data_IF_121973348022
#
_entry.id   IF_121973348022
#
_cell.length_a   1.000
_cell.length_b   1.000
_cell.length_c   1.000
_cell.angle_alpha   90.00
_cell.angle_beta   90.00
_cell.angle_gamma   90.00
#
_symmetry.space_group_name_H-M   'P 1'
#
loop_
_entity.id
_entity.type
_entity.pdbx_description
1 polymer ?
#
# COMPACT_ATOMS: atom_id res chain seq x y z
N UNK A 1 7.99 17.70 61.76
CA UNK A 1 6.73 18.92 61.23
C UNK A 1 7.66 20.03 60.89
N UNK A 2 7.69 20.62 59.70
CA UNK A 2 7.88 21.46 59.23
C UNK A 2 7.40 21.87 57.74
N UNK A 3 5.67 22.78 57.98
CA UNK A 3 5.53 23.18 57.11
C UNK A 3 5.72 24.57 55.96
N UNK A 4 6.69 24.34 55.10
CA UNK A 4 6.52 25.52 54.27
C UNK A 4 5.48 25.64 52.44
N UNK A 5 4.87 26.91 52.84
CA UNK A 5 3.99 27.72 52.35
C UNK A 5 4.21 27.84 51.32
N UNK A 6 3.62 27.65 50.02
CA UNK A 6 4.14 28.46 48.53
C UNK A 6 4.30 29.79 48.53
N UNK A 7 4.80 30.46 47.74
CA UNK A 7 4.66 32.03 47.41
C UNK A 7 4.08 32.06 46.27
N UNK A 8 3.01 32.64 45.91
CA UNK A 8 2.19 33.01 44.63
C UNK A 8 2.94 34.28 44.15
N UNK A 9 3.32 34.11 42.91
CA UNK A 9 3.64 35.48 42.05
C UNK A 9 2.66 35.77 41.26
N UNK A 10 2.11 36.52 40.99
CA UNK A 10 0.84 36.89 39.97
C UNK A 10 1.89 37.65 39.11
N UNK A 11 2.02 37.60 37.74
CA UNK A 11 2.28 37.70 36.39
C UNK A 11 1.54 38.77 35.50
N UNK A 12 0.90 39.86 35.79
CA UNK A 12 0.09 40.78 34.87
C UNK A 12 0.17 40.91 33.52
N UNK A 13 0.12 40.47 32.54
CA UNK A 13 0.52 40.49 31.47
C UNK A 13 -0.85 41.34 30.36
N UNK A 14 0.32 42.37 30.42
CA UNK A 14 -1.11 43.48 29.57
C UNK A 14 -1.06 43.08 27.76
N UNK A 15 -2.28 43.30 27.70
CA UNK A 15 -2.57 42.89 26.43
C UNK A 15 -2.72 44.50 25.49
N UNK A 16 -1.78 44.27 24.64
CA UNK A 16 -1.92 45.63 23.67
C UNK A 16 -2.29 44.85 22.21
N UNK A 17 -3.41 45.57 22.00
CA UNK A 17 -4.41 44.98 20.76
C UNK A 17 -3.18 46.19 19.75
N UNK A 18 -2.74 45.00 18.37
CA UNK A 18 -2.25 46.03 17.51
C UNK A 18 -3.29 45.77 16.10
N UNK A 19 -4.48 46.28 16.36
CA UNK A 19 -5.13 46.65 14.81
C UNK A 19 -4.25 46.15 13.34
N UNK A 20 -5.00 45.20 12.23
CA UNK A 20 -4.01 44.89 11.43
C UNK A 20 -5.09 45.18 10.18
N UNK A 21 -5.35 46.34 9.65
CA UNK A 21 -6.24 46.74 8.45
C UNK A 21 -6.24 45.68 7.66
N UNK A 22 -6.87 44.91 7.16
CA UNK A 22 -7.36 44.43 5.87
C UNK A 22 -6.98 44.65 4.71
N UNK A 23 -6.01 44.86 3.67
CA UNK A 23 -6.07 44.99 2.54
C UNK A 23 -6.33 44.13 1.54
N UNK A 24 -7.54 44.34 0.55
CA UNK A 24 -8.16 43.44 0.04
C UNK A 24 -6.76 43.74 -1.35
N UNK A 25 -6.25 42.83 -1.97
CA UNK A 25 -6.46 43.13 -3.19
C UNK A 25 -6.93 41.83 -3.78
N UNK A 26 -7.50 42.25 -5.20
CA UNK A 26 -8.09 41.53 -5.89
C UNK A 26 -7.00 41.66 -7.20
N UNK A 27 -6.59 40.57 -7.29
CA UNK A 27 -5.70 39.97 -8.38
C UNK A 27 -5.43 38.97 -9.12
N UNK A 28 -5.95 38.92 -9.87
CA UNK A 28 -6.17 37.72 -11.24
C UNK A 28 -5.58 36.27 -11.45
N UNK A 29 -6.52 35.96 -12.08
CA UNK A 29 -6.79 34.26 -12.56
C UNK A 29 -5.35 34.08 -12.94
N UNK A 30 -4.93 33.17 -12.39
CA UNK A 30 -3.60 32.73 -13.37
C UNK A 30 -4.28 31.22 -13.14
N UNK A 31 -4.62 30.52 -14.22
CA UNK A 31 -4.75 29.19 -14.42
C UNK A 31 -3.86 28.35 -14.83
N UNK A 32 -2.98 28.27 -13.42
CA UNK A 32 -1.94 27.16 -13.72
C UNK A 32 -2.36 25.82 -13.48
N UNK A 33 -2.35 25.59 -14.97
CA UNK A 33 -3.07 23.64 -15.13
C UNK A 33 -1.84 23.30 -14.76
N UNK A 34 -1.90 22.60 -13.52
CA UNK A 34 -1.17 22.41 -12.62
C UNK A 34 -1.62 20.90 -13.42
N UNK A 35 -0.97 19.94 -14.35
CA UNK A 35 -1.09 18.83 -14.90
C UNK A 35 0.27 18.01 -14.07
N UNK A 36 -0.30 18.05 -12.92
CA UNK A 36 0.50 16.77 -12.08
C UNK A 36 -0.06 15.79 -12.43
N UNK A 37 0.11 14.86 -13.27
CA UNK A 37 -0.14 13.55 -13.69
C UNK A 37 0.86 12.85 -12.29
N UNK A 38 0.23 12.35 -10.82
CA UNK A 38 0.60 11.56 -10.31
C UNK A 38 0.50 9.93 -11.18
N UNK A 39 1.60 10.05 -11.48
CA UNK A 39 1.79 8.63 -12.24
C UNK A 39 1.91 7.65 -11.03
N UNK A 40 0.66 7.72 -10.32
CA UNK A 40 0.72 7.02 -9.66
C UNK A 40 -0.66 5.72 -10.28
N UNK A 41 -0.39 4.08 -10.09
CA UNK A 41 -0.99 3.38 -10.92
C UNK A 41 -1.94 3.39 -9.60
N UNK A 42 -3.51 2.84 -10.20
CA UNK A 42 -4.54 2.57 -9.06
C UNK A 42 -4.38 1.25 -8.21
N UNK A 43 -4.52 1.35 -7.22
CA UNK A 43 -4.39 -0.25 -6.11
C UNK A 43 -6.18 -0.48 -6.20
N UNK A 44 -5.78 -1.84 -6.51
CA UNK A 44 -7.17 -3.03 -6.35
C UNK A 44 -6.92 -3.78 -5.60
N UNK A 45 -7.83 -4.60 -4.90
CA UNK A 45 -7.68 -5.57 -3.46
C UNK A 45 -8.64 -6.73 -4.17
N UNK A 46 -7.63 -7.99 -3.94
CA UNK A 46 -7.69 -9.29 -4.15
C UNK A 46 -8.40 -9.64 -2.57
N UNK A 47 -9.42 -10.30 -2.15
CA UNK A 47 -9.49 -10.73 -0.89
C UNK A 47 -9.43 -12.16 -0.67
N UNK A 48 -8.49 -13.17 0.27
CA UNK A 48 -8.27 -14.29 0.50
C UNK A 48 -9.21 -14.93 1.39
N UNK A 49 -10.12 -15.57 1.22
CA UNK A 49 -11.29 -16.05 2.05
C UNK A 49 -11.19 -17.42 2.37
N UNK A 50 -11.88 -18.58 3.22
CA UNK A 50 -11.68 -20.08 2.89
C UNK A 50 -12.06 -20.32 1.63
N UNK A 51 -12.59 -19.86 0.85
CA UNK A 51 -12.77 -20.09 -0.31
C UNK A 51 -11.64 -20.12 -1.69
N UNK A 52 -10.82 -19.12 -1.16
CA UNK A 52 -9.75 -18.39 -2.23
C UNK A 52 -9.67 -17.61 -2.56
N UNK A 53 -8.95 -16.88 -3.14
CA UNK A 53 -9.06 -15.50 -3.72
C UNK A 53 -10.38 -14.79 -4.21
N UNK A 54 -10.70 -13.65 -3.95
CA UNK A 54 -11.93 -13.14 -4.71
C UNK A 54 -11.63 -11.50 -4.85
N UNK A 55 -11.74 -11.36 -6.03
CA UNK A 55 -11.74 -11.90 -7.19
C UNK A 55 -10.88 -12.89 -7.81
N UNK A 56 -11.04 -13.81 -8.46
CA UNK A 56 -10.04 -15.06 -8.64
C UNK A 56 -8.95 -14.47 -10.11
N UNK A 57 -10.10 -13.61 -11.00
CA UNK A 57 -9.40 -12.97 -11.96
C UNK A 57 -9.49 -11.28 -11.99
N UNK A 58 -8.72 -10.67 -12.21
CA UNK A 58 -8.51 -9.05 -12.15
C UNK A 58 -7.86 -9.06 -13.24
N UNK A 59 -8.76 -7.65 -14.27
CA UNK A 59 -7.97 -7.05 -15.65
C UNK A 59 -7.75 -5.45 -14.81
N UNK A 60 -6.40 -5.26 -14.86
CA UNK A 60 -5.78 -4.08 -14.48
C UNK A 60 -4.99 -3.08 -16.06
N UNK A 61 -4.56 -1.71 -15.30
CA UNK A 61 -3.11 -1.36 -16.50
C UNK A 61 -2.05 -1.88 -16.39
N UNK A 62 -1.22 -1.29 -16.63
CA UNK A 62 0.17 -1.65 -16.69
C UNK A 62 1.04 -0.35 -15.86
N UNK A 63 1.39 -0.52 -14.21
CA UNK A 63 1.74 0.45 -13.49
C UNK A 63 1.02 0.39 -12.18
N UNK A 64 -0.30 -0.24 -12.49
CA UNK A 64 -1.29 -0.78 -11.35
C UNK A 64 -1.00 -1.73 -10.00
N UNK A 65 -1.03 -0.96 -8.84
CA UNK A 65 -0.79 -2.22 -7.60
C UNK A 65 -1.72 -2.90 -7.33
N UNK A 66 -1.92 -4.09 -7.12
CA UNK A 66 -2.82 -5.33 -6.53
C UNK A 66 -2.32 -5.74 -5.07
N UNK A 67 -3.44 -5.54 -4.05
CA UNK A 67 -3.03 -5.75 -2.68
C UNK A 67 -4.13 -7.07 -2.01
N UNK A 68 -3.48 -8.33 -1.82
CA UNK A 68 -3.86 -9.27 -1.28
C UNK A 68 -4.08 -9.57 0.29
N UNK A 69 -5.42 -8.85 0.55
CA UNK A 69 -5.45 -8.92 2.37
C UNK A 69 -6.38 -10.55 2.49
N UNK A 70 -5.13 -11.42 3.58
CA UNK A 70 -6.05 -12.08 4.24
C UNK A 70 -7.19 -12.08 4.66
N UNK A 71 -8.28 -12.54 4.57
CA UNK A 71 -9.25 -12.64 5.46
C UNK A 71 -10.08 -14.01 5.87
N UNK A 72 -8.67 -14.94 6.07
CA UNK A 72 -8.99 -16.08 6.74
C UNK A 72 -8.66 -16.70 7.89
N UNK A 73 -8.38 -17.51 8.24
CA UNK A 73 -7.67 -17.81 9.61
C UNK A 73 -6.47 -18.70 9.29
N UNK A 74 -6.54 -18.59 8.60
CA UNK A 74 -4.97 -19.15 7.63
C UNK A 74 -3.71 -18.37 7.65
N UNK A 75 -2.59 -18.39 7.48
CA UNK A 75 -1.60 -17.68 6.90
C UNK A 75 -1.41 -18.18 5.26
N UNK A 76 -1.33 -17.10 4.46
CA UNK A 76 -1.39 -17.26 2.82
C UNK A 76 -0.16 -17.25 2.40
N UNK A 77 0.69 -17.48 1.63
CA UNK A 77 1.30 -17.10 0.16
C UNK A 77 1.21 -16.57 -1.13
N UNK A 78 0.77 -15.60 -1.02
CA UNK A 78 0.42 -14.95 -2.68
C UNK A 78 1.90 -14.75 -3.09
N UNK A 79 2.33 -15.54 -4.52
CA UNK A 79 2.94 -15.86 -5.49
C UNK A 79 2.89 -16.30 -6.89
N UNK A 80 3.77 -15.40 -7.44
CA UNK A 80 4.01 -15.83 -9.35
C UNK A 80 3.79 -17.40 -9.25
N UNK A 81 2.88 -17.94 -10.62
CA UNK A 81 3.24 -19.59 -10.62
C UNK A 81 4.60 -19.67 -11.44
N UNK A 82 4.92 -20.79 -11.30
CA UNK A 82 4.34 -22.05 -11.22
C UNK A 82 4.69 -22.80 -9.89
N UNK A 83 4.24 -23.17 -9.02
CA UNK A 83 4.84 -24.01 -7.46
C UNK A 83 5.91 -24.65 -8.07
N UNK A 84 7.11 -24.72 -7.18
CA UNK A 84 7.46 -23.92 -6.35
C UNK A 84 8.64 -23.26 -6.75
N UNK A 85 8.97 -22.65 -7.81
CA UNK A 85 9.59 -22.19 -9.31
C UNK A 85 9.48 -20.50 -8.99
N UNK A 86 7.82 -20.43 -8.31
CA UNK A 86 7.51 -18.74 -8.37
C UNK A 86 7.73 -17.60 -9.67
N UNK A 87 8.17 -18.42 -11.03
CA UNK A 87 9.47 -18.03 -12.21
C UNK A 87 7.86 -17.16 -13.45
N UNK A 88 6.99 -17.28 -13.42
CA UNK A 88 5.77 -16.93 -14.36
C UNK A 88 5.96 -15.54 -14.64
N UNK A 89 5.89 -14.48 -14.26
CA UNK A 89 5.59 -13.58 -13.68
C UNK A 89 7.57 -13.01 -14.09
N UNK A 90 7.82 -12.27 -15.36
CA UNK A 90 9.05 -11.86 -15.53
C UNK A 90 9.85 -10.92 -14.69
N UNK A 91 11.21 -12.16 -14.41
CA UNK A 91 12.20 -11.66 -13.20
C UNK A 91 11.61 -12.26 -11.48
N UNK A 92 10.60 -12.80 -11.26
CA UNK A 92 10.20 -13.66 -10.04
C UNK A 92 10.89 -14.56 -9.80
N UNK A 93 11.45 -14.95 -8.92
CA UNK A 93 11.63 -16.57 -8.78
C UNK A 93 11.95 -16.57 -6.97
N UNK A 94 11.54 -18.01 -6.60
CA UNK A 94 11.34 -18.11 -4.92
C UNK A 94 12.49 -17.32 -4.22
N UNK A 95 13.95 -17.94 -5.32
CA UNK A 95 15.16 -17.70 -4.83
C UNK A 95 15.76 -16.35 -4.56
N UNK A 96 15.02 -15.78 -4.71
CA UNK A 96 15.30 -13.96 -4.85
C UNK A 96 14.70 -13.58 -3.34
N UNK A 97 13.86 -14.49 -2.99
CA UNK A 97 13.27 -14.05 -0.87
C UNK A 97 14.31 -14.43 -0.18
N UNK A 98 14.26 -12.97 0.46
CA UNK A 98 15.83 -13.23 1.61
C UNK A 98 16.90 -12.47 0.93
N UNK A 99 16.75 -11.71 -1.05
CA UNK A 99 17.57 -11.17 -0.94
C UNK A 99 17.46 -9.56 -1.42
N UNK A 100 18.36 -8.90 -1.65
CA UNK A 100 18.24 -7.44 -2.28
C UNK A 100 17.23 -7.44 -3.35
N UNK A 101 17.12 -8.32 -4.34
CA UNK A 101 16.12 -8.27 -5.20
C UNK A 101 14.54 -8.39 -5.12
N UNK A 102 14.15 -9.01 -3.50
CA UNK A 102 12.84 -9.33 -2.88
C UNK A 102 12.01 -8.39 -3.48
N UNK A 103 12.48 -6.98 -3.25
CA UNK A 103 11.40 -6.45 -3.60
C UNK A 103 10.62 -6.14 -5.06
N UNK A 104 11.48 -6.44 -5.94
CA UNK A 104 11.31 -6.64 -7.26
C UNK A 104 10.42 -7.49 -7.99
N UNK A 105 10.05 -8.80 -7.04
CA UNK A 105 9.09 -9.95 -7.47
C UNK A 105 7.87 -10.22 -7.15
N UNK A 106 7.42 -11.03 -7.96
CA UNK A 106 5.88 -10.70 -7.39
C UNK A 106 6.02 -12.27 -6.12
N UNK A 107 6.35 -11.94 -5.26
CA UNK A 107 6.20 -13.17 -4.35
C UNK A 107 5.89 -12.65 -3.03
N UNK A 108 5.58 -13.15 -2.04
CA UNK A 108 5.14 -12.59 -0.95
C UNK A 108 6.19 -12.87 -0.05
N UNK A 109 7.19 -13.72 -0.20
CA UNK A 109 8.01 -14.56 0.57
C UNK A 109 8.08 -14.59 1.96
N UNK A 110 7.31 -14.96 2.47
CA UNK A 110 6.82 -15.60 3.62
C UNK A 110 5.53 -15.32 3.61
N UNK A 111 4.51 -16.28 4.83
CA UNK A 111 3.53 -16.24 5.24
C UNK A 111 2.74 -14.99 5.70
N UNK A 112 1.70 -14.40 5.48
CA UNK A 112 0.85 -13.49 5.80
C UNK A 112 -0.56 -13.86 6.72
N UNK A 113 0.03 -13.75 7.47
CA UNK A 113 -1.19 -13.73 8.67
C UNK A 113 -2.61 -13.07 8.53
N UNK A 114 -3.77 -13.55 8.76
CA UNK A 114 -5.00 -12.74 9.12
C UNK A 114 -4.91 -11.37 9.03
N UNK A 115 -5.86 -11.05 8.76
CA UNK A 115 -5.76 -9.24 8.44
C UNK A 115 -4.99 -8.19 8.09
N UNK A 116 -3.35 -9.24 7.50
CA UNK A 116 -2.26 -8.83 7.31
C UNK A 116 -2.77 -8.46 5.91
N UNK A 117 -1.65 -8.27 4.95
CA UNK A 117 -1.40 -8.00 3.25
C UNK A 117 -0.32 -8.02 3.04
N UNK A 118 -0.17 -8.27 1.41
CA UNK A 118 0.79 -8.12 0.79
C UNK A 118 0.49 -7.11 -0.67
N UNK A 119 0.93 -6.59 -1.52
CA UNK A 119 0.84 -5.60 -2.21
C UNK A 119 1.87 -5.90 -3.56
N UNK A 120 1.73 -6.03 -4.54
CA UNK A 120 2.95 -5.89 -5.91
C UNK A 120 2.30 -4.88 -7.05
N UNK A 121 3.65 -4.17 -8.00
CA UNK A 121 2.86 -3.28 -8.75
C UNK A 121 3.19 -4.15 -10.06
N UNK A 122 2.42 -4.01 -10.67
CA UNK A 122 2.29 -4.78 -12.30
C UNK A 122 2.62 -4.39 -12.90
N UNK A 123 4.23 -4.08 -13.72
CA UNK A 123 5.06 -3.46 -15.02
C UNK A 123 5.14 -4.22 -16.04
N UNK A 124 5.00 -5.63 -16.16
CA UNK A 124 5.15 -5.77 -17.15
C UNK A 124 3.21 -6.59 -17.86
N UNK A 125 2.93 -6.18 -19.55
CA UNK A 125 1.55 -6.60 -20.07
C UNK A 125 1.97 -8.20 -20.30
N UNK A 126 0.33 -8.94 -19.97
CA UNK A 126 -0.02 -9.90 -19.73
C UNK A 126 -0.82 -10.21 -19.10
N UNK A 127 -0.26 -11.84 -18.80
CA UNK A 127 -1.75 -12.55 -18.30
C UNK A 127 -0.46 -13.60 -17.29
N UNK A 128 -0.63 -13.12 -15.91
CA UNK A 128 -0.16 -13.57 -15.02
C UNK A 128 -0.44 -14.43 -14.17
N UNK A 129 -0.82 -15.57 -14.15
CA UNK A 129 -1.18 -16.37 -12.77
C UNK A 129 -0.08 -16.80 -11.60
N UNK A 130 -0.84 -16.59 -10.46
CA UNK A 130 -0.39 -16.44 -9.40
C UNK A 130 -1.48 -18.04 -8.34
N UNK A 131 -0.64 -18.48 -7.21
CA UNK A 131 -1.55 -19.37 -6.17
C UNK A 131 -1.02 -19.20 -4.74
N UNK A 132 -1.31 -19.56 -3.75
CA UNK A 132 -0.82 -19.67 -2.56
C UNK A 132 -0.10 -20.63 -2.70
N UNK A 133 1.07 -20.29 -2.24
CA UNK A 133 2.55 -20.85 -2.29
C UNK A 133 2.32 -22.18 -0.89
N UNK A 134 1.25 -21.47 0.59
CA UNK A 134 1.16 -22.99 1.24
C UNK A 134 -0.23 -23.73 1.05
N UNK A 135 -0.92 -23.45 -0.07
CA UNK A 135 -2.10 -23.95 -0.71
C UNK A 135 -2.01 -23.86 -2.09
N UNK A 136 -1.25 -24.82 -3.01
CA UNK A 136 -1.28 -24.57 -4.16
C UNK A 136 -2.53 -24.89 -5.06
N UNK A 137 -3.43 -25.09 -4.29
CA UNK A 137 -4.59 -25.80 -4.72
C UNK A 137 -5.44 -23.98 -5.12
N UNK A 138 -4.97 -23.23 -4.38
CA UNK A 138 -5.90 -21.80 -3.97
C UNK A 138 -4.77 -20.85 -5.31
N UNK A 139 -5.66 -20.40 -6.17
CA UNK A 139 -4.95 -19.60 -7.91
C UNK A 139 -5.93 -18.71 -7.85
N UNK A 140 -5.42 -17.85 -8.69
CA UNK A 140 -5.86 -16.37 -9.36
C UNK A 140 -5.24 -16.19 -10.99
N UNK A 141 -5.77 -14.83 -11.23
CA UNK A 141 -5.06 -14.54 -12.29
C UNK A 141 -5.25 -12.91 -12.51
N UNK A 142 -3.87 -12.41 -12.91
CA UNK A 142 -3.83 -11.02 -13.29
C UNK A 142 -3.61 -10.69 -14.28
N UNK A 143 -4.53 -9.97 -15.57
CA UNK A 143 -4.43 -9.12 -16.48
C UNK A 143 -4.13 -7.97 -16.57
N UNK A 144 -2.82 -8.03 -17.16
CA UNK A 144 -2.20 -6.49 -17.20
C UNK A 144 -2.51 -6.10 -18.50
N UNK A 145 -3.12 -4.85 -19.02
CA UNK A 145 -3.50 -4.04 -20.65
C UNK A 145 -2.80 -2.37 -20.56
#
# INVERSE_FOLDING_TARGET
MKVVLPVLVALVILLTLAGCTQTQQQGTDNTANSNNSIIGGTEYTIEYTPNGYAPDKLTIKQGDTVKWVNKSAVEIWPASAKHPTHEVYPGSSITKCGTPEEAGIFDACKGIPADESFSFTFNEVGQWFYHDHLDSTKFGQIIVE
#
